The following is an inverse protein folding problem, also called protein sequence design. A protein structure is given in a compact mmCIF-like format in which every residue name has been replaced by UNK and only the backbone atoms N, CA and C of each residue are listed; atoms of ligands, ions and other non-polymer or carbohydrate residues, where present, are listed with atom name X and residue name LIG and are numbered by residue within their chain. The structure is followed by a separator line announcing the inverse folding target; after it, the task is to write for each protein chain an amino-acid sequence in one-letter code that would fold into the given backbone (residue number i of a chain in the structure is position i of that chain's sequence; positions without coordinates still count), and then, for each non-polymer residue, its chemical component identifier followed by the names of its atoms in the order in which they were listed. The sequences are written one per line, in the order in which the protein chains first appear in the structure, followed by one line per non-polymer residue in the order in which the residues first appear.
data_IF_705288747979
#
_entry.id   IF_705288747979
#
_cell.length_a   1.000
_cell.length_b   1.000
_cell.length_c   1.000
_cell.angle_alpha   90.00
_cell.angle_beta   90.00
_cell.angle_gamma   90.00
#
_symmetry.space_group_name_H-M   'P 1'
#
loop_
_entity.id
_entity.type
_entity.pdbx_description
1 polymer ?
#
# COMPACT_ATOMS: atom_id res chain seq x y z
N UNK A 1 4.29 10.15 8.81
CA UNK A 1 5.04 11.30 8.26
C UNK A 1 5.61 11.01 6.54
N UNK A 2 5.32 11.49 5.57
CA UNK A 2 5.90 11.05 4.47
C UNK A 2 7.28 11.25 4.26
N UNK A 3 8.07 10.12 4.13
CA UNK A 3 9.44 10.04 3.98
C UNK A 3 9.59 9.86 2.55
N UNK A 4 9.36 9.20 1.33
CA UNK A 4 9.75 9.67 0.10
C UNK A 4 8.38 9.62 -0.62
N UNK A 5 8.75 9.79 -1.79
CA UNK A 5 7.84 9.82 -2.76
C UNK A 5 7.71 10.08 -4.34
N UNK A 6 7.40 9.57 -5.13
CA UNK A 6 7.47 10.11 -6.62
C UNK A 6 6.56 9.81 -8.04
N UNK A 7 6.08 10.91 -7.76
CA UNK A 7 5.06 10.65 -8.86
C UNK A 7 4.66 10.02 -9.89
N UNK A 8 3.55 9.90 -9.63
CA UNK A 8 2.81 8.25 -10.42
C UNK A 8 3.52 6.99 -10.43
N UNK A 9 4.37 7.05 -9.36
CA UNK A 9 5.05 5.88 -8.95
C UNK A 9 4.77 5.04 -7.94
N UNK A 10 5.23 6.17 -6.45
CA UNK A 10 4.98 5.52 -5.08
C UNK A 10 4.91 6.79 -4.56
N UNK A 11 4.89 6.29 -3.16
CA UNK A 11 4.27 7.24 -2.51
C UNK A 11 4.80 6.32 -0.44
N UNK A 12 5.75 6.79 -0.10
CA UNK A 12 6.23 5.81 1.35
C UNK A 12 6.05 7.33 2.74
N UNK A 13 5.28 6.20 3.49
CA UNK A 13 4.45 6.92 4.70
C UNK A 13 5.10 5.70 5.79
N UNK A 14 5.84 6.74 7.02
CA UNK A 14 6.33 6.34 8.09
C UNK A 14 5.91 6.35 9.38
N UNK A 15 5.35 5.42 10.31
CA UNK A 15 4.42 5.98 11.40
C UNK A 15 5.82 7.11 12.50
N UNK A 16 5.02 7.60 13.35
CA UNK A 16 6.11 8.62 14.32
C UNK A 16 6.68 7.72 15.28
N UNK A 17 5.86 6.61 15.27
CA UNK A 17 6.38 5.85 16.88
C UNK A 17 7.00 3.92 15.96
N UNK A 18 7.50 3.76 14.81
CA UNK A 18 7.83 2.55 14.40
C UNK A 18 9.14 3.18 14.24
N UNK A 19 10.12 1.90 14.15
CA UNK A 19 11.07 1.71 13.74
C UNK A 19 11.56 2.04 12.81
N UNK A 20 12.91 3.04 12.24
CA UNK A 20 13.06 3.53 10.68
C UNK A 20 12.80 2.26 9.86
N UNK A 21 13.24 1.24 9.67
CA UNK A 21 13.05 0.49 8.61
C UNK A 21 11.90 -0.29 8.84
N UNK A 22 10.42 0.57 9.15
CA UNK A 22 9.26 -0.03 9.26
C UNK A 22 8.26 1.57 8.30
N UNK A 23 8.29 0.98 7.40
CA UNK A 23 7.50 1.95 6.02
C UNK A 23 6.30 1.30 5.70
N UNK A 24 5.00 2.21 5.37
CA UNK A 24 4.06 2.01 4.67
C UNK A 24 4.07 2.69 2.91
N UNK A 25 3.90 1.75 2.21
CA UNK A 25 4.41 1.83 0.70
C UNK A 25 3.05 1.99 -0.22
N UNK A 26 2.17 2.65 -0.94
CA UNK A 26 1.49 2.76 -1.61
C UNK A 26 2.56 2.78 -3.36
N UNK A 27 2.78 1.76 -4.04
CA UNK A 27 3.38 1.68 -5.41
C UNK A 27 2.33 1.68 -6.39
N UNK A 28 2.43 1.82 -7.24
CA UNK A 28 1.56 2.29 -8.92
C UNK A 28 2.54 1.53 -9.72
N UNK A 29 2.49 0.56 -10.59
CA UNK A 29 3.04 -0.01 -11.41
C UNK A 29 2.41 -0.51 -12.85
N UNK A 30 3.00 -0.19 -13.85
CA UNK A 30 2.11 -0.53 -15.20
C UNK A 30 2.62 -1.47 -16.06
N UNK A 31 1.81 -2.52 -16.45
CA UNK A 31 2.44 -3.61 -16.81
C UNK A 31 2.44 -3.33 -18.67
N UNK A 32 4.03 -3.07 -19.34
CA UNK A 32 3.68 -3.04 -20.37
C UNK A 32 3.15 -4.33 -21.20
N UNK A 33 3.07 -5.63 -21.11
CA UNK A 33 2.17 -6.54 -21.85
C UNK A 33 1.04 -6.64 -21.94
N UNK A 34 0.29 -6.26 -20.55
CA UNK A 34 -1.43 -5.84 -20.59
C UNK A 34 -1.92 -4.75 -20.35
N UNK A 35 -1.20 -3.40 -20.03
CA UNK A 35 -1.36 -2.09 -20.68
C UNK A 35 -2.11 -1.98 -18.65
N UNK A 36 -2.30 -2.72 -17.58
CA UNK A 36 -3.15 -2.60 -16.78
C UNK A 36 -2.39 -1.81 -15.49
N UNK A 37 -2.63 -1.23 -15.00
CA UNK A 37 -2.22 -0.17 -13.65
C UNK A 37 -2.58 -1.25 -12.98
N UNK A 38 -1.48 -1.52 -11.54
CA UNK A 38 -0.91 -2.22 -9.99
C UNK A 38 -0.95 -1.61 -9.40
N UNK A 39 -1.53 -1.15 -8.34
CA UNK A 39 -1.50 -0.81 -7.05
C UNK A 39 -0.75 -2.30 -6.31
N UNK A 40 0.80 -1.66 -5.71
CA UNK A 40 1.62 -2.88 -4.90
C UNK A 40 1.06 -2.14 -3.65
N UNK A 41 1.02 -2.83 -2.36
CA UNK A 41 0.79 -2.19 -0.85
C UNK A 41 1.75 -2.90 -0.52
N UNK A 42 2.41 -2.04 0.53
CA UNK A 42 3.39 -2.85 1.40
C UNK A 42 3.70 -2.68 2.76
N UNK A 43 3.45 -3.40 3.87
CA UNK A 43 2.87 -2.94 5.02
C UNK A 43 3.81 -4.06 6.16
N UNK A 44 4.03 -3.29 6.94
CA UNK A 44 5.04 -4.63 8.47
C UNK A 44 3.59 -4.84 9.56
N UNK A 45 3.61 -6.07 9.49
CA UNK A 45 2.82 -6.76 10.79
C UNK A 45 4.01 -7.63 11.48
N UNK A 46 3.46 -7.66 13.13
CA UNK A 46 4.21 -8.39 13.64
C UNK A 46 3.11 -9.70 13.51
N UNK A 47 3.78 -11.41 13.27
CA UNK A 47 3.24 -12.61 12.91
C UNK A 47 2.24 -12.94 12.94
N UNK A 48 1.56 -12.47 14.72
CA UNK A 48 0.67 -12.35 14.82
C UNK A 48 -0.65 -11.66 14.48
N UNK A 49 -0.64 -10.23 13.86
CA UNK A 49 -1.22 -9.61 13.46
C UNK A 49 -1.64 -9.67 12.25
N UNK A 50 -0.92 -10.09 11.14
CA UNK A 50 -0.65 -10.49 10.11
C UNK A 50 -1.99 -11.17 9.24
N UNK A 51 -2.36 -11.60 10.29
CA UNK A 51 -4.14 -11.96 10.01
C UNK A 51 -5.04 -11.01 9.79
N UNK A 52 -5.17 -10.06 10.95
CA UNK A 52 -6.08 -9.01 10.92
C UNK A 52 -5.86 -8.10 10.33
N UNK A 53 -4.61 -8.01 9.62
CA UNK A 53 -3.65 -6.45 8.77
C UNK A 53 -4.36 -7.30 7.59
N UNK A 54 -4.01 -7.99 6.90
CA UNK A 54 -4.47 -8.55 5.54
C UNK A 54 -6.37 -8.53 5.53
N UNK A 55 -7.06 -8.62 6.75
CA UNK A 55 -8.46 -8.56 6.32
C UNK A 55 -8.63 -7.15 6.06
N UNK A 56 -8.23 -5.93 7.38
CA UNK A 56 -7.94 -5.00 6.96
C UNK A 56 -8.08 -4.43 5.73
N UNK A 57 -6.73 -4.35 5.03
CA UNK A 57 -6.34 -4.20 3.87
C UNK A 57 -7.33 -4.52 3.24
N UNK A 58 -7.74 -5.80 3.06
CA UNK A 58 -9.00 -6.73 1.90
C UNK A 58 -10.09 -5.12 1.93
N UNK A 59 -10.48 -5.10 2.97
CA UNK A 59 -11.46 -4.22 2.66
C UNK A 59 -11.30 -2.60 2.30
N UNK A 60 -10.17 -2.39 2.72
CA UNK A 60 -9.50 -0.89 2.50
C UNK A 60 -9.62 -0.98 0.71
N UNK A 61 -8.68 -1.70 0.64
CA UNK A 61 -8.69 -2.17 -0.76
C UNK A 61 -10.08 -2.29 -1.80
N UNK A 62 -10.47 -2.89 -1.53
CA UNK A 62 -12.00 -3.18 -2.08
C UNK A 62 -13.10 -1.42 -1.99
N UNK A 63 -13.05 -0.96 -0.65
CA UNK A 63 -13.50 0.31 -0.51
C UNK A 63 -13.01 1.16 -1.67
N UNK A 64 -11.57 1.04 -1.85
CA UNK A 64 -10.85 2.04 -2.78
C UNK A 64 -11.52 1.63 -4.00
N UNK A 65 -11.22 0.44 -4.16
CA UNK A 65 -11.78 0.01 -5.86
C UNK A 65 -13.28 0.64 -6.04
N UNK A 66 -14.43 0.82 -5.20
CA UNK A 66 -15.90 0.82 -5.38
C UNK A 66 -15.48 2.65 -5.59
N UNK A 67 -14.66 3.43 -4.72
CA UNK A 67 -14.85 4.96 -4.67
C UNK A 67 -14.73 4.74 -6.08
N UNK A 68 -13.15 4.64 -6.62
CA UNK A 68 -12.62 4.24 -8.11
C UNK A 68 -13.78 4.53 -9.03
N UNK A 69 -15.16 3.99 -9.06
CA UNK A 69 -16.20 2.98 -9.91
C UNK A 69 -15.97 2.27 -10.47
N UNK A 70 -15.55 1.34 -10.24
CA UNK A 70 -15.74 -0.13 -10.92
C UNK A 70 -16.87 -1.34 -9.59
#
# INVERSE_FOLDING_TARGET
EVTESEEDKFIRFHWLHAPTDEYFEFRIEKSEVTNQTILVIKDFAEKAEVKDQSQLWGYQVKDLFHRLGN
#
